data_IF_578925498602
#
_entry.id   IF_578925498602
#
_cell.length_a   1.000
_cell.length_b   1.000
_cell.length_c   1.000
_cell.angle_alpha   90.00
_cell.angle_beta   90.00
_cell.angle_gamma   90.00
#
_symmetry.space_group_name_H-M   'P 1'
#
loop_
_entity.id
_entity.type
_entity.pdbx_description
1 polymer ?
#
# COMPACT_ATOMS: atom_id res chain seq x y z
N UNK A 1 10.72 5.04 7.46
CA UNK A 1 9.76 4.23 7.02
C UNK A 1 10.84 3.07 7.39
N UNK A 2 9.98 1.79 7.78
CA UNK A 2 10.73 0.69 8.04
C UNK A 2 11.09 0.09 6.95
N UNK A 3 10.30 -0.16 5.65
CA UNK A 3 10.88 -0.80 4.58
C UNK A 3 12.55 0.13 3.78
N UNK A 4 12.13 1.23 3.60
CA UNK A 4 13.46 2.22 3.60
C UNK A 4 14.71 1.97 4.22
N UNK A 5 14.33 1.87 5.58
CA UNK A 5 15.39 1.55 7.13
C UNK A 5 16.06 -0.03 6.74
N UNK A 6 15.41 -0.69 6.31
CA UNK A 6 15.51 -2.39 5.85
C UNK A 6 16.28 -2.15 4.53
N UNK A 7 16.23 -1.73 3.81
CA UNK A 7 16.64 -1.55 2.20
C UNK A 7 17.95 -0.89 2.59
N UNK A 8 18.18 0.13 3.26
CA UNK A 8 19.41 0.50 3.89
C UNK A 8 20.40 -0.09 4.75
N UNK A 9 19.42 -0.99 5.41
CA UNK A 9 19.86 -1.85 6.59
C UNK A 9 20.83 -3.40 5.18
N UNK A 10 19.67 -3.65 4.86
CA UNK A 10 20.11 -4.89 3.90
C UNK A 10 21.79 -4.56 3.32
N UNK A 11 21.87 -3.20 2.74
CA UNK A 11 22.72 -3.46 1.66
C UNK A 11 22.44 -3.63 0.02
N UNK A 12 20.80 -3.55 0.26
CA UNK A 12 20.35 -3.68 -1.46
C UNK A 12 20.56 -2.55 -2.13
N UNK A 13 20.94 -2.47 -3.45
CA UNK A 13 20.81 -1.54 -3.80
C UNK A 13 19.70 -1.55 -4.95
N UNK A 14 18.95 -0.58 -4.44
CA UNK A 14 17.74 -0.60 -4.65
C UNK A 14 17.49 0.02 -6.46
N UNK A 15 18.38 0.50 -7.20
CA UNK A 15 18.81 0.16 -8.01
C UNK A 15 19.10 -0.48 -9.29
N UNK A 16 19.00 -1.78 -8.79
CA UNK A 16 20.14 -3.23 -8.97
C UNK A 16 18.51 -4.24 -9.22
N UNK A 17 17.60 -3.88 -8.36
CA UNK A 17 16.39 -4.82 -8.74
C UNK A 17 14.77 -4.62 -8.14
N UNK A 18 14.31 -3.90 -9.25
CA UNK A 18 13.25 -3.15 -9.16
C UNK A 18 12.14 -4.11 -9.13
N UNK A 19 12.31 -5.32 -9.77
CA UNK A 19 11.17 -6.49 -9.59
C UNK A 19 11.20 -7.23 -8.08
N UNK A 20 12.41 -7.24 -7.68
CA UNK A 20 12.27 -7.66 -5.99
C UNK A 20 11.48 -6.59 -5.31
N UNK A 21 11.60 -5.29 -5.38
CA UNK A 21 11.10 -4.37 -4.37
C UNK A 21 9.72 -4.59 -4.81
N UNK A 22 9.47 -4.53 -5.80
CA UNK A 22 7.85 -4.25 -6.58
C UNK A 22 6.82 -6.39 -5.54
N UNK A 23 7.90 -6.99 -6.06
CA UNK A 23 6.91 -8.28 -5.18
C UNK A 23 7.19 -8.87 -3.74
N UNK A 24 8.03 -7.37 -2.92
CA UNK A 24 7.76 -7.31 -1.64
C UNK A 24 7.33 -6.47 -0.89
N UNK A 25 7.05 -5.28 -2.05
CA UNK A 25 5.56 -4.44 -2.20
C UNK A 25 4.50 -5.25 -2.31
N UNK A 26 4.39 -5.74 -3.15
CA UNK A 26 2.70 -7.01 -3.21
C UNK A 26 2.73 -8.00 -1.94
N UNK A 27 3.83 -8.67 -1.68
CA UNK A 27 3.65 -9.52 -0.66
C UNK A 27 3.51 -8.97 0.81
N UNK A 28 3.83 -7.77 1.39
CA UNK A 28 3.94 -6.98 2.03
C UNK A 28 2.24 -6.36 2.65
N UNK A 29 1.52 -5.94 1.33
CA UNK A 29 0.11 -5.39 1.07
C UNK A 29 -0.54 -7.29 1.09
N UNK A 30 -0.54 -7.90 0.55
CA UNK A 30 -1.16 -9.12 0.52
C UNK A 30 -0.79 -9.91 2.38
N UNK A 31 0.21 -9.63 2.68
CA UNK A 31 0.16 -10.16 4.29
C UNK A 31 -0.58 -8.93 5.00
N UNK A 32 -0.72 -8.28 4.85
CA UNK A 32 -1.93 -6.92 5.61
C UNK A 32 -3.07 -7.35 5.41
N UNK A 33 -3.74 -7.57 3.90
CA UNK A 33 -4.67 -8.22 3.58
C UNK A 33 -5.30 -9.23 4.35
N UNK A 34 -3.93 -10.08 4.40
CA UNK A 34 -4.42 -11.51 5.31
C UNK A 34 -5.28 -10.71 6.72
N UNK A 35 -3.88 -10.37 7.04
CA UNK A 35 -3.75 -9.99 8.69
C UNK A 35 -5.43 -9.24 9.01
N UNK A 36 -6.08 -8.22 7.96
CA UNK A 36 -7.07 -7.91 8.55
C UNK A 36 -8.31 -8.59 8.20
N UNK A 37 -8.52 -9.74 7.71
CA UNK A 37 -9.41 -10.51 7.42
C UNK A 37 -9.36 -11.54 8.55
N UNK A 38 -8.27 -11.72 9.46
CA UNK A 38 -7.83 -12.70 10.35
C UNK A 38 -8.18 -12.16 11.61
N UNK A 39 -8.15 -10.74 11.78
CA UNK A 39 -8.31 -9.67 12.62
C UNK A 39 -10.14 -9.35 12.66
N UNK A 40 -11.11 -9.27 11.51
CA UNK A 40 -12.20 -9.29 11.09
C UNK A 40 -13.09 -10.51 11.46
N UNK A 41 -12.94 -11.70 10.96
CA UNK A 41 -13.33 -12.92 11.21
C UNK A 41 -12.97 -13.46 12.79
N UNK A 42 -12.01 -12.87 13.44
CA UNK A 42 -12.31 -13.14 15.12
C UNK A 42 -13.02 -11.96 15.70
N UNK A 43 -12.99 -10.86 15.49
CA UNK A 43 -14.00 -9.63 15.99
C UNK A 43 -15.73 -9.91 15.83
N UNK A 44 -15.47 -10.49 14.39
CA UNK A 44 -17.46 -11.42 14.09
C UNK A 44 -17.68 -12.46 15.18
N UNK A 45 -16.61 -13.58 15.57
CA UNK A 45 -16.95 -14.33 15.95
C UNK A 45 -17.28 -14.21 17.71
N UNK A 46 -16.92 -13.23 17.90
CA UNK A 46 -16.67 -12.60 19.74
C UNK A 46 -18.20 -11.71 19.35
N UNK A 47 -19.12 -11.43 18.42
CA UNK A 47 -19.59 -10.68 18.65
C UNK A 47 -21.21 -10.69 17.34
N UNK A 48 -21.76 -11.42 18.09
CA UNK A 48 -23.07 -11.87 16.97
C UNK A 48 -23.78 -10.70 16.39
N UNK A 49 -24.23 -9.61 17.08
CA UNK A 49 -24.40 -8.18 16.11
C UNK A 49 -23.45 -7.50 15.35
N UNK A 50 -22.39 -7.78 14.48
CA UNK A 50 -21.35 -7.06 13.86
C UNK A 50 -21.59 -7.28 12.63
N UNK A 51 -21.75 -6.81 11.86
CA UNK A 51 -22.08 -6.59 10.19
C UNK A 51 -20.75 -7.33 9.85
N UNK A 52 -21.02 -8.82 9.01
CA UNK A 52 -20.03 -9.02 8.42
C UNK A 52 -19.06 -8.33 7.67
N UNK A 53 -17.65 -7.50 7.72
CA UNK A 53 -16.83 -7.08 7.14
C UNK A 53 -15.58 -7.47 6.66
N UNK A 54 -16.13 -7.94 5.46
CA UNK A 54 -15.48 -8.11 4.16
C UNK A 54 -14.61 -7.27 3.46
N UNK A 55 -13.25 -6.56 3.34
CA UNK A 55 -12.71 -5.65 2.70
C UNK A 55 -12.43 -6.35 1.25
N UNK A 56 -12.94 -6.08 0.18
CA UNK A 56 -12.26 -6.59 -1.24
C UNK A 56 -10.70 -6.50 -1.44
N UNK A 57 -10.02 -7.57 -1.62
CA UNK A 57 -8.74 -7.94 -1.74
C UNK A 57 -8.41 -6.58 -2.65
N UNK A 58 -8.87 -6.38 -3.95
CA UNK A 58 -8.34 -5.82 -4.72
C UNK A 58 -8.27 -3.85 -4.17
N UNK A 59 -9.44 -3.82 -3.54
CA UNK A 59 -9.53 -2.49 -3.10
C UNK A 59 -8.04 -2.22 -1.90
N UNK A 60 -7.95 -3.10 -1.06
CA UNK A 60 -6.79 -3.24 -0.11
C UNK A 60 -5.58 -2.81 -1.09
N UNK A 61 -4.99 -3.99 -2.34
CA UNK A 61 -4.15 -3.88 -3.18
C UNK A 61 -4.05 -2.34 -3.75
N UNK A 62 -4.94 -2.17 -4.31
CA UNK A 62 -4.78 -0.56 -4.68
C UNK A 62 -4.24 0.43 -3.61
N UNK A 63 -5.06 0.62 -2.76
CA UNK A 63 -4.67 1.78 -1.22
C UNK A 63 -3.53 1.29 -1.14
N UNK A 64 -2.95 -0.16 -0.96
CA UNK A 64 -1.55 -0.30 -0.61
C UNK A 64 -0.98 0.54 -1.63
N UNK A 65 -0.79 -0.06 -2.73
CA UNK A 65 -0.16 0.37 -3.63
C UNK A 65 0.36 1.82 -3.83
N UNK A 66 -0.96 2.89 -3.32
CA UNK A 66 -0.89 4.31 -3.43
C UNK A 66 -0.74 4.84 -2.77
N UNK A 67 -0.04 3.89 -1.35
CA UNK A 67 0.60 4.56 -0.34
C UNK A 67 2.04 4.21 -0.39
N UNK A 68 2.22 3.08 -0.70
CA UNK A 68 3.76 2.81 -1.32
C UNK A 68 4.79 4.17 -2.01
N UNK A 69 3.63 4.15 -3.11
CA UNK A 69 3.83 5.19 -4.20
C UNK A 69 3.99 6.89 -3.63
N UNK A 70 3.25 6.80 -2.76
CA UNK A 70 3.36 8.23 -1.77
C UNK A 70 4.27 8.46 -1.17
N UNK A 71 4.81 7.34 -0.36
CA UNK A 71 5.79 7.67 0.48
C UNK A 71 7.22 7.22 -0.09
N UNK A 72 7.42 6.33 -1.31
CA UNK A 72 8.53 6.63 -2.13
C UNK A 72 8.42 7.63 -3.28
N UNK A 73 7.45 8.40 -3.58
CA UNK A 73 8.02 9.16 -4.28
C UNK A 73 8.82 10.87 -3.62
N UNK A 74 8.68 10.92 -2.45
CA UNK A 74 9.34 10.94 -1.58
C UNK A 74 10.78 11.24 -1.86
N UNK A 75 11.43 10.05 -2.78
CA UNK A 75 12.73 10.11 -2.85
C UNK A 75 12.74 9.40 -4.12
N UNK A 76 12.69 10.44 -5.67
CA UNK A 76 12.05 9.92 -6.98
C UNK A 76 13.53 9.32 -7.36
N UNK A 77 14.44 9.95 -7.17
CA UNK A 77 15.77 9.61 -7.75
C UNK A 77 16.21 8.07 -7.42
N UNK A 78 15.96 7.99 -6.31
CA UNK A 78 16.25 6.29 -5.49
C UNK A 78 15.13 5.21 -6.28
N UNK A 79 14.02 5.45 -6.40
CA UNK A 79 13.06 4.58 -6.29
C UNK A 79 12.43 5.35 -8.21
N UNK A 80 13.09 5.76 -8.78
CA UNK A 80 12.67 5.69 -10.55
C UNK A 80 11.78 4.61 -10.94
N UNK A 81 12.59 3.54 -11.06
CA UNK A 81 12.22 2.24 -11.65
C UNK A 81 10.79 1.75 -10.89
N UNK A 82 10.43 1.71 -9.78
CA UNK A 82 9.59 0.89 -9.41
C UNK A 82 8.54 2.46 -8.73
N UNK A 83 8.68 3.48 -9.04
CA UNK A 83 7.97 4.54 -8.76
C UNK A 83 7.05 4.26 -10.53
N UNK A 84 7.97 4.48 -11.25
CA UNK A 84 6.69 4.00 -12.84
C UNK A 84 6.21 2.79 -12.81
N UNK A 85 6.56 1.45 -12.20
CA UNK A 85 5.91 0.39 -11.83
C UNK A 85 4.50 0.33 -11.19
N UNK A 86 4.89 1.19 -9.99
CA UNK A 86 3.59 1.34 -9.52
C UNK A 86 2.52 2.47 -10.64
N UNK A 87 2.57 3.60 -10.63
CA UNK A 87 2.28 4.31 -11.17
C UNK A 87 1.26 3.53 -12.49
N UNK A 88 2.13 2.62 -13.25
CA UNK A 88 1.40 2.25 -14.31
C UNK A 88 0.55 0.88 -13.55
N UNK A 89 0.53 0.60 -12.92
CA UNK A 89 -0.23 -0.06 -11.50
C UNK A 89 -1.60 0.34 -11.17
N UNK A 90 -1.43 1.75 -10.66
CA UNK A 90 -2.48 2.64 -10.37
C UNK A 90 -3.20 3.05 -11.39
N UNK A 91 -2.93 3.31 -12.54
CA UNK A 91 -3.53 3.87 -13.90
C UNK A 91 -4.38 2.85 -14.72
N UNK A 92 -4.34 1.86 -14.50
CA UNK A 92 -4.87 0.31 -14.93
C UNK A 92 -6.40 0.66 -14.89
N UNK A 93 -6.76 0.43 -16.21
CA UNK A 93 -8.40 0.78 -16.46
C UNK A 93 -8.99 0.35 -14.95
N UNK A 94 -9.23 -1.16 -15.05
CA UNK A 94 -9.57 -2.06 -13.88
C UNK A 94 -9.49 -1.01 -12.48
N UNK A 95 -8.67 -0.42 -12.17
CA UNK A 95 -8.64 0.43 -11.07
C UNK A 95 -9.47 2.37 -10.96
N UNK A 96 -9.98 2.37 -11.89
CA UNK A 96 -10.95 3.35 -11.92
C UNK A 96 -11.73 3.60 -11.33
N UNK A 97 -12.75 2.13 -11.13
CA UNK A 97 -13.69 2.13 -9.67
C UNK A 97 -13.09 3.00 -8.69
N UNK A 98 -12.43 2.26 -7.94
CA UNK A 98 -11.04 2.80 -6.60
C UNK A 98 -10.38 4.05 -6.49
N UNK A 99 -9.77 4.12 -7.76
CA UNK A 99 -9.60 5.56 -7.87
C UNK A 99 -10.89 6.70 -7.28
N UNK A 100 -11.49 6.59 -7.80
CA UNK A 100 -13.07 7.05 -7.96
C UNK A 100 -13.67 7.29 -6.30
N UNK A 101 -13.55 6.05 -6.13
CA UNK A 101 -14.66 5.82 -4.70
C UNK A 101 -13.70 5.99 -3.67
N UNK A 102 -12.41 6.34 -3.42
CA UNK A 102 -11.26 6.52 -2.70
C UNK A 102 -10.60 7.62 -2.81
N UNK A 103 -10.74 8.62 -3.53
CA UNK A 103 -10.13 9.79 -3.85
C UNK A 103 -10.38 10.63 -2.76
N UNK A 104 -11.27 10.47 -1.96
CA UNK A 104 -11.23 11.44 -0.39
C UNK A 104 -10.73 10.50 0.32
N UNK A 105 -10.74 9.84 0.69
CA UNK A 105 -9.88 9.00 1.41
C UNK A 105 -8.04 8.76 1.48
N UNK A 106 -7.63 8.93 -0.02
CA UNK A 106 -6.80 9.12 -0.39
C UNK A 106 -6.03 10.24 0.38
N UNK A 107 -6.85 11.88 -0.36
CA UNK A 107 -6.58 12.87 -0.01
C UNK A 107 -6.40 13.32 1.53
N UNK A 108 -7.22 12.64 2.14
CA UNK A 108 -7.34 13.17 4.10
C UNK A 108 -5.96 11.94 4.48
N UNK A 109 -5.84 10.54 3.66
CA UNK A 109 -4.60 9.86 4.30
C UNK A 109 -3.49 11.12 3.69
N UNK A 110 -3.30 11.71 2.97
CA UNK A 110 -2.20 12.43 2.63
C UNK A 110 -1.35 13.68 3.19
N UNK A 111 -2.97 14.15 3.86
CA UNK A 111 -3.15 15.53 4.37
C UNK A 111 -2.44 14.69 6.21
N UNK A 112 -2.92 14.01 6.63
CA UNK A 112 -2.67 13.48 7.38
C UNK A 112 -0.60 13.21 7.96
N UNK A 113 -0.23 12.71 6.85
CA UNK A 113 0.70 11.99 6.63
C UNK A 113 2.18 13.51 6.71
N UNK A 114 1.55 14.66 5.95
CA UNK A 114 2.22 15.92 5.55
C UNK A 114 2.18 16.84 6.55
N UNK A 115 1.67 16.80 7.50
CA UNK A 115 1.33 17.27 9.00
C UNK A 115 2.18 16.86 10.26
N UNK A 116 2.50 15.45 9.45
CA UNK A 116 3.51 15.05 11.05
C UNK A 116 4.94 15.21 11.02
N UNK A 117 5.83 16.11 9.43
CA UNK A 117 7.25 16.60 10.14
C UNK A 117 6.83 18.41 10.40
N UNK A 118 6.85 18.08 11.88
CA UNK A 118 7.68 19.26 12.72
C UNK A 118 8.33 18.49 14.03
#
# INVERSE_FOLDING_TARGET
MKMNEYIREGGLKVKGNPAFLFKTIQNTIEFSYSSIISQASRKTKNNRNQVSWSPKKLAVLWLGSHAFHHVLSKKPREYAAILRTLDKNLCRFSNRAYKKRFKRLVKEGQSAFNHTNV
#
